data_IF_472995814852
#
_entry.id   IF_472995814852
#
_cell.length_a   1.000
_cell.length_b   1.000
_cell.length_c   1.000
_cell.angle_alpha   90.00
_cell.angle_beta   90.00
_cell.angle_gamma   90.00
#
_symmetry.space_group_name_H-M   'P 1'
#
loop_
_entity.id
_entity.type
_entity.pdbx_description
1 polymer ?
#
# COMPACT_ATOMS: atom_id res chain seq x y z
N UNK A 1 -1.04 -16.38 -9.09
CA UNK A 1 -2.22 -15.90 -9.01
C UNK A 1 -2.98 -16.05 -7.23
N UNK A 2 -3.30 -16.32 -6.67
CA UNK A 2 -3.87 -16.89 -5.38
C UNK A 2 -2.64 -16.17 -4.13
N UNK A 3 -1.52 -16.76 -4.44
CA UNK A 3 -0.57 -15.61 -3.65
C UNK A 3 -0.79 -14.11 -3.89
N UNK A 4 -0.93 -13.96 -4.41
CA UNK A 4 -0.92 -12.04 -4.99
C UNK A 4 -2.73 -11.76 -4.15
N UNK A 5 -3.67 -12.13 -4.73
CA UNK A 5 -4.65 -12.11 -4.06
C UNK A 5 -4.45 -11.91 -2.58
N UNK A 6 -4.06 -12.80 -1.52
CA UNK A 6 -3.70 -13.01 -0.48
C UNK A 6 -3.02 -11.20 -0.17
N UNK A 7 -2.19 -11.63 -0.35
CA UNK A 7 -0.66 -10.41 0.02
C UNK A 7 -1.51 -8.60 -0.01
N UNK A 8 -2.53 -9.13 -1.39
CA UNK A 8 -3.16 -7.71 -1.61
C UNK A 8 -4.46 -7.64 -0.86
N UNK A 9 -5.12 -8.56 -0.30
CA UNK A 9 -6.12 -8.68 0.93
C UNK A 9 -5.31 -8.31 2.30
N UNK A 10 -4.44 -8.97 2.45
CA UNK A 10 -3.70 -8.65 3.77
C UNK A 10 -3.13 -6.92 3.53
N UNK A 11 -2.33 -6.26 3.14
CA UNK A 11 -1.68 -5.28 2.74
C UNK A 11 -3.01 -4.21 3.10
N UNK A 12 -4.33 -4.41 2.16
CA UNK A 12 -5.23 -3.68 3.08
C UNK A 12 -6.23 -3.51 4.82
N UNK A 13 -5.93 -4.98 4.52
CA UNK A 13 -6.43 -4.93 6.25
C UNK A 13 -5.04 -4.51 7.30
N UNK A 14 -3.98 -4.35 6.82
CA UNK A 14 -2.75 -3.61 7.38
C UNK A 14 -3.27 -2.21 8.32
N UNK A 15 -3.42 -1.46 7.17
CA UNK A 15 -4.49 -0.41 7.16
C UNK A 15 -5.44 0.37 7.71
N UNK A 16 -6.80 -1.00 7.90
CA UNK A 16 -7.62 -0.81 7.89
C UNK A 16 -7.83 -0.57 9.63
N UNK A 17 -6.92 -1.85 10.11
CA UNK A 17 -7.02 -2.02 11.66
C UNK A 17 -5.58 -1.30 11.71
N UNK A 18 -4.37 -1.16 11.32
CA UNK A 18 -3.73 -0.48 12.32
C UNK A 18 -3.62 0.61 12.17
N UNK A 19 -4.54 1.93 11.74
CA UNK A 19 -4.16 2.86 11.77
C UNK A 19 -5.22 3.15 12.85
N UNK A 20 -6.47 3.02 12.97
CA UNK A 20 -7.32 3.06 14.43
C UNK A 20 -6.40 2.57 15.51
N UNK A 21 -5.73 1.76 15.55
CA UNK A 21 -5.00 0.97 16.99
C UNK A 21 -3.94 1.96 17.02
N UNK A 22 -3.02 2.69 16.10
CA UNK A 22 -1.79 3.06 16.47
C UNK A 22 -2.72 4.46 16.31
N UNK A 23 -3.95 5.21 16.54
CA UNK A 23 -4.51 6.35 17.17
C UNK A 23 -4.93 5.92 18.47
N UNK A 24 -5.55 4.97 18.70
CA UNK A 24 -6.01 4.65 19.98
C UNK A 24 -4.55 4.45 20.79
N UNK A 25 -3.50 3.69 20.91
CA UNK A 25 -1.97 3.97 21.64
C UNK A 25 -1.57 5.22 21.47
N UNK A 26 -2.04 6.30 21.26
CA UNK A 26 -1.06 7.56 21.11
C UNK A 26 -1.86 8.54 21.87
N UNK A 27 -1.18 9.41 22.48
CA UNK A 27 -2.03 10.67 23.54
C UNK A 27 -3.00 11.35 22.43
N UNK A 28 -3.58 11.48 22.75
CA UNK A 28 -5.28 12.32 22.20
C UNK A 28 -5.12 13.25 21.24
N UNK A 29 -3.68 14.06 21.14
CA UNK A 29 -3.28 15.13 20.43
C UNK A 29 -2.11 14.90 19.64
N UNK A 30 -1.56 13.28 19.87
CA UNK A 30 -1.01 12.89 18.96
C UNK A 30 -1.26 12.36 18.00
N UNK A 31 -2.76 11.45 18.07
CA UNK A 31 -3.58 9.91 17.50
C UNK A 31 -2.55 10.35 16.03
N UNK A 32 -2.90 11.60 15.26
CA UNK A 32 -2.70 12.05 13.65
C UNK A 32 -0.81 11.86 13.74
N UNK A 33 -0.37 12.19 14.38
CA UNK A 33 0.94 11.53 14.42
C UNK A 33 1.20 10.39 14.06
N UNK A 34 0.99 9.81 15.28
CA UNK A 34 0.78 8.16 15.41
C UNK A 34 0.80 7.56 13.99
N UNK A 35 -0.53 7.83 12.99
CA UNK A 35 -0.66 7.24 11.89
C UNK A 35 0.05 8.18 10.73
N UNK A 36 0.92 9.23 10.83
CA UNK A 36 1.76 9.74 9.89
C UNK A 36 2.80 8.57 10.18
N UNK A 37 3.26 8.63 11.07
CA UNK A 37 4.44 7.45 11.27
C UNK A 37 4.33 6.35 11.51
N UNK A 38 3.32 5.62 10.66
CA UNK A 38 2.87 4.61 10.33
C UNK A 38 2.87 4.83 8.85
N UNK A 39 2.63 5.98 8.40
CA UNK A 39 2.66 5.89 6.94
C UNK A 39 3.52 6.33 6.23
N UNK A 40 4.62 6.94 7.35
CA UNK A 40 6.39 7.06 7.22
C UNK A 40 7.13 5.62 6.81
N UNK A 41 6.48 4.55 7.13
CA UNK A 41 6.87 3.67 7.06
C UNK A 41 6.95 2.80 6.03
N UNK A 42 5.54 2.74 5.19
CA UNK A 42 5.53 2.75 3.46
C UNK A 42 6.28 3.53 2.85
N UNK A 43 6.69 4.93 3.23
CA UNK A 43 7.38 5.36 2.37
C UNK A 43 8.76 5.05 1.99
N UNK A 44 9.22 4.93 3.35
CA UNK A 44 10.20 4.53 3.48
C UNK A 44 10.48 2.69 2.91
N UNK A 45 9.94 1.90 3.49
CA UNK A 45 9.59 0.47 2.18
C UNK A 45 9.32 0.60 1.21
N UNK A 46 9.12 1.70 0.41
CA UNK A 46 9.22 1.68 -0.87
C UNK A 46 10.59 2.31 -1.44
N UNK A 47 10.74 3.60 -0.74
CA UNK A 47 12.29 3.97 -1.47
C UNK A 47 13.53 3.32 -1.12
N UNK A 48 13.84 2.31 -0.35
CA UNK A 48 14.75 1.73 0.32
C UNK A 48 13.99 -0.11 -0.25
N UNK A 49 13.21 -0.36 -0.01
CA UNK A 49 12.97 -1.79 -0.17
C UNK A 49 12.81 -2.15 -1.83
N UNK A 50 11.96 -1.33 -2.43
CA UNK A 50 12.16 -1.39 -4.01
C UNK A 50 13.49 -1.57 -4.69
N UNK A 51 14.73 -0.89 -4.71
CA UNK A 51 16.01 -1.09 -5.30
C UNK A 51 16.86 -1.99 -4.08
N UNK A 52 16.65 -2.63 -3.12
CA UNK A 52 16.96 -3.50 -2.32
C UNK A 52 16.38 -4.51 -2.75
N UNK A 53 15.57 -4.50 -3.04
CA UNK A 53 14.67 -6.25 -3.66
C UNK A 53 15.32 -6.40 -5.10
N UNK A 54 15.47 -5.69 -5.89
CA UNK A 54 15.69 -5.63 -7.17
C UNK A 54 16.64 -5.96 -7.09
N UNK A 55 18.21 -5.53 -6.33
CA UNK A 55 19.29 -5.79 -6.14
C UNK A 55 19.59 -7.28 -6.04
N UNK A 56 18.39 -7.75 -4.78
CA UNK A 56 18.47 -9.13 -4.48
C UNK A 56 17.80 -9.74 -5.54
N UNK A 57 16.82 -9.98 -5.84
CA UNK A 57 16.13 -10.32 -7.11
C UNK A 57 17.06 -10.38 -8.10
N UNK A 58 17.97 -9.34 -8.37
CA UNK A 58 18.72 -9.95 -9.95
C UNK A 58 19.70 -10.90 -9.49
N UNK A 59 20.50 -10.78 -7.80
CA UNK A 59 21.66 -11.87 -7.90
C UNK A 59 20.68 -13.03 -7.37
N UNK A 60 19.99 -13.20 -6.39
CA UNK A 60 19.61 -14.70 -6.08
C UNK A 60 18.57 -15.14 -6.66
N UNK A 61 17.79 -14.35 -7.71
CA UNK A 61 16.41 -14.51 -8.46
C UNK A 61 15.26 -13.98 -7.64
N UNK A 62 13.94 -14.10 -8.28
CA UNK A 62 12.67 -13.20 -7.55
C UNK A 62 12.29 -13.97 -6.34
N UNK A 63 12.68 -15.22 -6.33
CA UNK A 63 12.02 -15.74 -4.65
C UNK A 63 12.76 -15.10 -3.61
N UNK A 64 14.45 -15.09 -3.35
CA UNK A 64 15.05 -14.30 -2.49
C UNK A 64 14.02 -12.90 -1.91
N UNK A 65 13.64 -12.02 -2.78
CA UNK A 65 12.72 -11.14 -2.03
C UNK A 65 11.94 -11.47 -1.21
N UNK A 66 11.14 -12.50 -2.02
CA UNK A 66 9.81 -12.67 -1.79
C UNK A 66 9.83 -13.61 -0.08
N UNK A 67 10.98 -14.32 -0.18
CA UNK A 67 10.98 -14.52 1.64
C UNK A 67 12.05 -14.11 2.06
N UNK A 68 12.14 -12.82 2.26
CA UNK A 68 12.81 -11.73 2.68
C UNK A 68 11.93 -11.15 3.60
N UNK A 69 10.62 -10.72 2.38
CA UNK A 69 9.35 -9.76 2.81
C UNK A 69 8.82 -11.00 3.23
N UNK A 70 8.58 -12.06 3.28
CA UNK A 70 7.84 -13.22 4.39
C UNK A 70 8.00 -13.44 5.84
N UNK A 71 9.90 -13.22 5.75
CA UNK A 71 10.67 -12.91 7.12
C UNK A 71 9.79 -12.38 8.02
N UNK A 72 10.32 -10.98 7.27
CA UNK A 72 10.32 -9.56 7.69
C UNK A 72 8.51 -8.96 8.31
N UNK A 73 7.76 -10.18 7.74
CA UNK A 73 6.22 -10.01 7.86
C UNK A 73 6.06 -10.79 9.03
N UNK A 74 6.66 -11.93 9.22
CA UNK A 74 6.55 -12.85 10.59
C UNK A 74 7.17 -12.32 11.84
N UNK A 75 8.45 -11.81 11.43
CA UNK A 75 9.62 -10.80 12.40
C UNK A 75 7.83 -10.06 12.91
N UNK A 76 7.40 -9.07 12.21
CA UNK A 76 6.53 -7.96 12.65
C UNK A 76 5.37 -8.70 13.17
N UNK A 77 4.67 -9.88 13.06
CA UNK A 77 3.96 -10.32 13.81
C UNK A 77 4.17 -10.70 14.86
N UNK A 78 5.24 -11.34 15.33
CA UNK A 78 5.95 -11.94 16.62
C UNK A 78 6.14 -9.91 17.39
N UNK A 79 6.35 -9.57 16.47
CA UNK A 79 6.81 -7.82 17.67
C UNK A 79 5.63 -7.29 17.99
N UNK A 80 4.04 -7.54 16.80
CA UNK A 80 3.38 -6.94 17.32
C UNK A 80 2.46 -7.84 18.72
N UNK A 81 2.82 -9.32 18.38
CA UNK A 81 1.98 -10.08 19.44
C UNK A 81 2.69 -10.02 21.00
N UNK A 82 4.05 -9.68 20.88
CA UNK A 82 4.66 -9.17 22.60
C UNK A 82 4.97 -7.81 22.12
N UNK A 83 4.67 -7.05 21.86
CA UNK A 83 4.56 -5.52 22.10
C UNK A 83 3.53 -4.69 22.43
N UNK A 84 2.47 -5.35 21.50
CA UNK A 84 0.94 -4.52 21.56
C UNK A 84 0.22 -5.27 22.92
N UNK A 85 -0.01 -4.08 23.72
CA UNK A 85 -0.67 -4.19 24.94
C UNK A 85 -2.15 -5.33 24.52
N UNK A 86 -2.60 -6.31 25.86
CA UNK A 86 -3.42 -7.64 25.57
C UNK A 86 -4.81 -6.96 25.03
N UNK A 87 -5.05 -5.48 25.98
CA UNK A 87 -6.33 -4.89 25.85
C UNK A 87 -6.45 -3.70 25.21
N UNK A 88 -6.57 -3.37 23.87
CA UNK A 88 -6.52 -2.31 23.23
C UNK A 88 -8.02 -1.74 22.95
N UNK A 89 -8.56 -1.03 23.16
CA UNK A 89 -9.61 -0.54 23.27
C UNK A 89 -10.65 -0.41 21.64
N UNK A 90 -11.54 -1.34 21.44
CA UNK A 90 -11.64 -1.57 20.44
C UNK A 90 -13.47 -1.56 20.27
N UNK A 91 -14.47 -0.98 19.16
CA UNK A 91 -15.66 -0.71 19.05
C UNK A 91 -15.85 -2.27 19.01
N UNK A 92 -17.20 -2.87 19.13
CA UNK A 92 -17.78 -4.24 18.98
C UNK A 92 -17.45 -4.13 17.24
N UNK A 93 -17.37 -5.05 16.58
CA UNK A 93 -17.13 -5.11 15.39
C UNK A 93 -18.81 -4.95 14.48
N UNK A 94 -18.83 -4.40 13.74
CA UNK A 94 -19.90 -3.68 13.15
C UNK A 94 -20.41 -5.22 12.42
N UNK A 95 -21.31 -5.80 12.42
CA UNK A 95 -22.49 -6.58 11.62
C UNK A 95 -21.91 -6.19 10.06
N UNK A 96 -21.67 -7.39 9.51
CA UNK A 96 -20.95 -7.55 7.73
C UNK A 96 -22.37 -7.20 6.73
N UNK A 97 -24.26 -7.35 7.60
CA UNK A 97 -24.88 -6.01 7.01
C UNK A 97 -24.56 -4.81 6.88
N UNK A 98 -24.49 -4.24 8.29
CA UNK A 98 -24.18 -2.85 8.55
C UNK A 98 -22.53 -2.60 7.66
N UNK A 99 -21.78 -3.48 7.21
CA UNK A 99 -20.79 -3.11 6.44
C UNK A 99 -20.93 -3.16 5.03
N UNK A 100 -21.95 -3.65 4.54
CA UNK A 100 -22.48 -4.28 3.38
C UNK A 100 -23.48 -2.65 2.88
N UNK A 101 -23.82 -2.21 3.61
CA UNK A 101 -24.96 -0.80 3.34
C UNK A 101 -24.10 0.12 3.23
N UNK A 102 -22.98 0.05 3.98
CA UNK A 102 -21.88 1.14 3.53
C UNK A 102 -21.56 1.52 1.96
N UNK A 103 -21.63 0.20 1.40
CA UNK A 103 -20.96 0.50 -0.08
C UNK A 103 -22.29 0.56 -1.00
N UNK A 104 -23.54 0.88 -0.43
CA UNK A 104 -24.84 1.39 -1.22
C UNK A 104 -25.03 2.81 -0.81
N UNK A 105 -24.23 3.51 -0.26
CA UNK A 105 -24.56 4.70 0.63
C UNK A 105 -23.86 5.80 -0.79
N UNK A 106 -24.91 6.58 -1.24
CA UNK A 106 -24.85 7.44 -2.65
C UNK A 106 -23.54 8.53 -2.25
N UNK A 107 -23.32 8.83 -1.41
CA UNK A 107 -22.22 9.86 -0.82
C UNK A 107 -21.05 9.30 -0.82
N UNK A 108 -20.69 7.52 -0.50
CA UNK A 108 -19.75 7.26 -0.12
C UNK A 108 -19.39 6.06 -1.54
N UNK A 109 -20.21 6.27 -2.32
CA UNK A 109 -20.26 5.47 -4.01
C UNK A 109 -19.75 7.16 -4.27
N UNK A 110 -20.06 8.05 -4.38
CA UNK A 110 -18.96 9.46 -5.33
C UNK A 110 -17.27 9.27 -4.57
N UNK A 111 -17.26 8.91 -2.78
CA UNK A 111 -16.00 8.82 -2.66
C UNK A 111 -15.19 7.59 -3.12
N UNK A 112 -16.39 6.44 -3.41
CA UNK A 112 -15.24 5.50 -3.65
C UNK A 112 -14.96 5.87 -4.88
N UNK A 113 -16.17 5.71 -6.25
CA UNK A 113 -15.75 6.30 -7.38
C UNK A 113 -14.33 7.34 -7.49
N UNK A 114 -14.12 8.60 -7.00
CA UNK A 114 -12.94 9.36 -7.05
C UNK A 114 -11.62 8.64 -6.78
N UNK A 115 -11.57 7.41 -5.48
CA UNK A 115 -10.88 7.09 -5.34
C UNK A 115 -10.35 5.84 -6.33
N UNK A 116 -11.06 5.29 -7.14
CA UNK A 116 -10.98 4.39 -8.08
C UNK A 116 -10.39 5.04 -9.35
N UNK A 117 -11.16 5.85 -9.40
CA UNK A 117 -10.55 6.61 -10.98
C UNK A 117 -9.44 7.74 -10.73
N UNK A 118 -9.23 8.36 -9.18
CA UNK A 118 -7.81 9.08 -8.94
C UNK A 118 -6.70 7.89 -9.27
N UNK A 119 -6.76 6.75 -7.96
CA UNK A 119 -5.92 5.83 -8.54
C UNK A 119 -5.44 4.66 -9.03
N UNK A 120 -6.70 4.29 -10.16
CA UNK A 120 -6.59 3.17 -10.76
C UNK A 120 -6.69 4.04 -12.69
N UNK A 121 -7.26 5.15 -12.74
CA UNK A 121 -6.30 6.14 -13.73
C UNK A 121 -4.73 6.19 -13.82
N UNK A 122 -4.13 6.46 -12.40
CA UNK A 122 -2.39 6.46 -12.52
C UNK A 122 -1.99 5.71 -12.64
N UNK A 123 -2.71 4.10 -11.92
CA UNK A 123 -1.88 3.18 -12.54
C UNK A 123 -2.33 2.27 -14.12
N UNK A 124 -3.47 2.92 -14.71
CA UNK A 124 -3.32 2.57 -15.97
C UNK A 124 -2.43 2.80 -16.68
N UNK A 125 -2.06 4.45 -16.50
CA UNK A 125 -1.29 4.82 -17.55
C UNK A 125 0.35 5.12 -16.83
N UNK A 126 0.64 4.35 -16.16
CA UNK A 126 1.69 3.85 -14.95
C UNK A 126 1.93 2.32 -16.00
N UNK A 127 1.23 1.74 -16.11
CA UNK A 127 1.29 0.15 -16.75
C UNK A 127 1.13 0.05 -18.27
N UNK A 128 0.93 1.31 -19.08
CA UNK A 128 1.04 1.30 -20.28
C UNK A 128 1.71 2.56 -20.97
N UNK A 129 2.77 3.30 -19.77
CA UNK A 129 3.38 4.43 -20.24
C UNK A 129 4.32 3.95 -21.44
N UNK A 130 5.25 2.91 -20.78
CA UNK A 130 6.20 2.73 -22.18
C UNK A 130 5.25 2.28 -23.97
N UNK A 131 4.35 1.98 -23.88
CA UNK A 131 3.69 1.43 -24.87
C UNK A 131 3.41 2.54 -25.39
N UNK A 132 2.11 3.59 -24.88
CA UNK A 132 1.78 4.48 -25.48
C UNK A 132 2.55 5.91 -25.73
N UNK A 133 4.00 5.84 -25.16
CA UNK A 133 5.31 6.83 -25.55
C UNK A 133 5.77 6.10 -26.84
N UNK A 134 6.12 4.89 -26.85
CA UNK A 134 6.94 3.74 -28.12
C UNK A 134 6.15 3.77 -29.13
N UNK A 135 4.93 3.28 -29.03
CA UNK A 135 3.94 2.73 -30.33
C UNK A 135 2.95 3.53 -31.23
N UNK A 136 2.40 4.29 -29.71
CA UNK A 136 1.13 5.21 -30.36
C UNK A 136 1.89 6.91 -30.64
N UNK A 137 3.13 7.50 -29.78
CA UNK A 137 3.45 8.55 -29.97
C UNK A 137 4.84 8.75 -30.65
N UNK A 138 5.49 7.67 -30.66
CA UNK A 138 6.80 7.23 -31.90
C UNK A 138 8.05 8.22 -30.89
N UNK A 139 7.54 8.06 -29.49
CA UNK A 139 8.76 8.72 -28.37
C UNK A 139 9.80 7.88 -28.56
N UNK A 140 11.45 8.51 -28.46
CA UNK A 140 12.34 7.75 -27.95
C UNK A 140 12.81 6.74 -27.05
N UNK A 141 13.23 5.79 -27.25
CA UNK A 141 13.30 5.02 -25.50
C UNK A 141 13.98 5.71 -24.45
N UNK A 142 15.01 6.59 -24.53
CA UNK A 142 15.55 7.67 -23.64
C UNK A 142 14.47 8.91 -23.00
N UNK A 143 13.40 9.19 -24.19
CA UNK A 143 12.54 10.00 -23.29
C UNK A 143 11.28 9.07 -22.72
N UNK A 144 11.58 7.66 -22.57
CA UNK A 144 10.03 7.38 -21.49
C UNK A 144 10.77 6.92 -20.24
N UNK A 145 12.43 6.82 -19.99
CA UNK A 145 13.00 6.58 -18.67
C UNK A 145 12.64 8.04 -17.86
N UNK A 146 12.86 9.25 -18.94
CA UNK A 146 12.58 10.57 -18.43
C UNK A 146 10.65 10.62 -17.86
N UNK A 147 10.29 10.39 -18.75
CA UNK A 147 8.88 10.08 -18.47
C UNK A 147 8.59 9.40 -17.31
N UNK A 148 9.41 8.11 -16.61
CA UNK A 148 9.04 7.49 -15.56
C UNK A 148 9.18 7.81 -14.66
N UNK A 149 10.77 9.05 -14.57
CA UNK A 149 11.28 9.48 -13.49
C UNK A 149 10.41 10.92 -13.17
N UNK A 150 10.10 11.40 -14.10
CA UNK A 150 8.99 12.31 -13.76
C UNK A 150 7.21 11.92 -13.29
N UNK A 151 6.86 10.96 -13.78
CA UNK A 151 5.55 10.08 -13.12
C UNK A 151 6.13 9.77 -11.94
N UNK A 152 7.33 9.40 -11.02
CA UNK A 152 7.72 8.94 -9.87
C UNK A 152 7.88 10.07 -8.95
N UNK A 153 7.81 11.39 -9.27
CA UNK A 153 8.63 12.33 -8.59
C UNK A 153 7.44 13.18 -8.70
N UNK A 154 6.03 12.68 -9.56
CA UNK A 154 4.76 13.74 -9.16
C UNK A 154 3.84 12.40 -8.15
N UNK A 155 4.13 11.66 -8.28
CA UNK A 155 3.43 10.36 -7.53
C UNK A 155 3.61 10.87 -6.16
N UNK A 156 4.83 10.97 -5.00
CA UNK A 156 4.98 11.53 -4.23
C UNK A 156 4.82 12.89 -3.82
#
# INVERSE_FOLDING_TARGET
LAGRIVTGVAHGVVFAVGAPIAMSLADRERGARAVATMFAGLTLAIVIGVPFGTIVGQSLGWRAPLLAVAVLGCLTAALLRLLLPREIPHAPPASLRSQFAVLAKPRLLALYFIAMTGFGGSFVVFTFLAPLLTEVTHVSPAAVSLAFMAFGAAAV
#
